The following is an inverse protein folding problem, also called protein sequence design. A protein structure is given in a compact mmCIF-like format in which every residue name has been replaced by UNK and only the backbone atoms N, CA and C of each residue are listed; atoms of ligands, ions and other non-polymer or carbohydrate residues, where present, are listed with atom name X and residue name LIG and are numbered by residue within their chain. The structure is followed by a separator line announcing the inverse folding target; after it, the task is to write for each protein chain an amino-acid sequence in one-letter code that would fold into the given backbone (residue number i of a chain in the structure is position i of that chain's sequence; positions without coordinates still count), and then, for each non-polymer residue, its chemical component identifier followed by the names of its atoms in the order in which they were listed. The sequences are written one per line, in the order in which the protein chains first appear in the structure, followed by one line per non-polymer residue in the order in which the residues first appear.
data_IF_667208183463
#
_entry.id   IF_667208183463
#
_cell.length_a   1.000
_cell.length_b   1.000
_cell.length_c   1.000
_cell.angle_alpha   90.00
_cell.angle_beta   90.00
_cell.angle_gamma   90.00
#
_symmetry.space_group_name_H-M   'P 1'
#
loop_
_entity.id
_entity.type
_entity.pdbx_description
1 polymer ?
#
# COMPACT_ATOMS: atom_id res chain seq x y z
N UNK A 1 -1.46 6.54 4.90
CA UNK A 1 -1.18 5.71 5.73
C UNK A 1 -0.59 4.23 5.21
N UNK A 2 1.32 3.60 5.81
CA UNK A 2 1.19 2.32 4.97
C UNK A 2 1.32 2.02 5.86
N UNK A 3 0.83 0.60 5.69
CA UNK A 3 1.22 -0.54 6.22
C UNK A 3 1.73 -1.59 5.85
N UNK A 4 2.64 -2.40 6.26
CA UNK A 4 3.81 -3.26 5.97
C UNK A 4 3.67 -4.63 6.49
N UNK A 5 3.32 -5.91 6.13
CA UNK A 5 2.96 -7.27 6.33
C UNK A 5 4.17 -7.95 6.79
N UNK A 6 4.75 -8.47 7.54
CA UNK A 6 6.16 -9.31 7.63
C UNK A 6 5.87 -10.75 8.24
N UNK A 7 6.77 -11.36 7.64
CA UNK A 7 6.36 -12.88 7.94
C UNK A 7 6.88 -14.04 7.17
N UNK A 8 7.36 -15.34 7.57
CA UNK A 8 7.53 -16.37 6.71
C UNK A 8 7.01 -16.46 5.91
N UNK A 9 7.66 -17.47 4.63
CA UNK A 9 7.03 -17.27 3.71
C UNK A 9 6.02 -18.68 4.01
N UNK A 10 4.50 -18.89 3.09
CA UNK A 10 3.35 -19.32 3.45
C UNK A 10 2.51 -19.26 4.41
N UNK A 11 2.84 -18.25 5.21
CA UNK A 11 1.97 -17.71 6.42
C UNK A 11 0.82 -16.51 6.45
N UNK A 12 0.35 -16.79 4.97
CA UNK A 12 -1.03 -16.25 4.42
C UNK A 12 -1.22 -14.26 4.36
N UNK A 13 -0.13 -14.24 3.72
CA UNK A 13 0.45 -12.38 4.05
C UNK A 13 -0.65 -12.44 2.77
N UNK A 14 0.03 -12.34 1.70
CA UNK A 14 -0.95 -12.20 0.32
C UNK A 14 -2.38 -12.50 0.92
N UNK A 15 -2.54 -13.77 1.30
CA UNK A 15 -4.68 -13.55 1.22
C UNK A 15 -5.23 -12.27 2.27
N UNK A 16 -4.40 -12.29 3.18
CA UNK A 16 -4.48 -11.18 4.39
C UNK A 16 -4.69 -10.02 3.10
N UNK A 17 -3.64 -10.00 2.92
CA UNK A 17 -3.84 -8.62 2.04
C UNK A 17 -4.95 -8.05 1.23
N UNK A 18 -5.10 -9.88 0.39
CA UNK A 18 -6.18 -9.27 -0.79
C UNK A 18 -7.57 -9.36 0.58
N UNK A 19 -7.57 -9.78 1.40
CA UNK A 19 -9.02 -10.25 2.30
C UNK A 19 -9.02 -8.70 2.73
N UNK A 20 -7.98 -7.88 3.09
CA UNK A 20 -8.27 -6.68 3.36
C UNK A 20 -8.44 -5.31 2.28
N UNK A 21 -7.96 -5.77 1.46
CA UNK A 21 -8.68 -5.05 0.47
C UNK A 21 -10.02 -4.77 -0.42
N UNK A 22 -10.31 -6.46 -0.32
CA UNK A 22 -11.70 -6.61 -0.39
C UNK A 22 -12.76 -5.95 0.48
N UNK A 23 -12.30 -6.85 1.77
CA UNK A 23 -13.04 -6.07 2.99
C UNK A 23 -13.41 -4.02 2.61
N UNK A 24 -11.97 -3.17 2.45
CA UNK A 24 -11.65 -1.72 2.27
C UNK A 24 -12.36 -1.50 1.44
N UNK A 25 -12.74 -2.18 -0.03
CA UNK A 25 -13.75 -2.05 -1.09
C UNK A 25 -14.80 -1.83 -0.62
N UNK A 26 -15.93 -3.38 0.04
CA UNK A 26 -16.91 -3.66 0.51
C UNK A 26 -17.64 -2.37 1.32
N UNK A 27 -16.54 -1.79 2.15
CA UNK A 27 -17.16 -0.46 3.11
C UNK A 27 -16.77 0.74 2.93
N UNK A 28 -16.46 0.80 1.03
CA UNK A 28 -15.99 2.19 0.69
C UNK A 28 -15.39 3.09 1.32
N UNK A 29 -14.03 2.73 1.53
CA UNK A 29 -13.20 3.62 2.05
C UNK A 29 -12.14 4.03 1.20
N UNK A 30 -12.16 3.17 -0.31
CA UNK A 30 -11.43 3.38 -1.24
C UNK A 30 -12.14 3.27 -2.30
N UNK A 31 -13.28 4.71 -2.70
CA UNK A 31 -13.77 4.35 -3.58
C UNK A 31 -13.48 4.66 -4.93
N UNK A 32 -11.97 5.25 -5.00
CA UNK A 32 -10.97 4.90 -6.55
C UNK A 32 -10.59 3.80 -6.64
N UNK A 33 -10.79 2.43 -5.65
CA UNK A 33 -10.54 1.16 -6.39
C UNK A 33 -9.25 0.83 -5.56
N UNK A 34 -8.59 -0.49 -6.10
CA UNK A 34 -7.20 -1.12 -5.68
C UNK A 34 -6.35 -1.62 -6.82
N UNK A 35 -5.16 -0.61 -6.35
CA UNK A 35 -4.36 -0.72 -6.94
C UNK A 35 -3.03 -2.59 -6.65
N UNK A 36 -3.32 -3.65 -7.64
CA UNK A 36 -2.49 -4.55 -6.96
C UNK A 36 -1.42 -4.91 -7.31
N UNK A 37 -0.60 -5.27 -7.23
CA UNK A 37 1.32 -5.68 -8.21
C UNK A 37 1.35 -6.92 -7.33
N UNK A 38 2.11 -8.19 -7.41
CA UNK A 38 3.26 -8.52 -7.26
C UNK A 38 4.09 -8.50 -7.93
N UNK A 39 5.57 -8.03 -7.12
CA UNK A 39 6.23 -7.84 -7.02
C UNK A 39 7.30 -8.94 -7.43
N UNK A 40 7.10 -10.27 -7.24
CA UNK A 40 7.70 -11.08 -7.45
C UNK A 40 8.94 -11.30 -6.83
N UNK A 41 9.29 -10.70 -5.43
CA UNK A 41 10.95 -10.24 -5.19
C UNK A 41 11.68 -11.39 -4.82
N UNK A 42 11.14 -12.72 -4.56
CA UNK A 42 12.04 -13.80 -4.62
C UNK A 42 12.52 -14.74 -5.40
N UNK A 43 11.90 -14.09 -6.86
CA UNK A 43 11.56 -14.46 -8.06
C UNK A 43 13.08 -14.18 -8.80
N UNK A 44 13.98 -14.99 -9.22
CA UNK A 44 15.03 -13.70 -9.66
C UNK A 44 14.45 -13.90 -11.38
N UNK A 45 14.24 -14.57 -11.81
CA UNK A 45 13.74 -14.49 -13.19
C UNK A 45 12.26 -13.91 -13.89
N UNK A 46 11.79 -13.60 -12.22
CA UNK A 46 10.20 -13.11 -12.51
C UNK A 46 10.38 -11.42 -11.41
N UNK A 47 11.59 -10.96 -11.20
CA UNK A 47 11.29 -10.14 -10.09
C UNK A 47 10.96 -8.85 -11.30
N UNK A 48 10.12 -8.22 -10.49
CA UNK A 48 9.88 -7.01 -11.29
C UNK A 48 10.25 -5.85 -11.28
N UNK A 49 10.92 -5.26 -12.21
CA UNK A 49 11.54 -3.77 -11.84
C UNK A 49 10.49 -2.67 -11.18
N UNK A 50 10.66 -2.00 -10.58
CA UNK A 50 9.64 -1.16 -9.83
C UNK A 50 9.01 0.12 -10.91
N UNK A 51 9.60 0.26 -12.05
CA UNK A 51 9.54 1.31 -12.82
C UNK A 51 8.47 0.61 -13.74
N UNK A 52 8.90 -0.70 -14.34
CA UNK A 52 8.52 -1.51 -14.91
C UNK A 52 6.58 -1.55 -14.19
N UNK A 53 6.32 -1.69 -13.25
CA UNK A 53 5.36 -1.87 -11.77
C UNK A 53 4.11 -0.58 -11.96
N UNK A 54 5.37 0.84 -12.13
CA UNK A 54 4.64 2.06 -11.66
C UNK A 54 3.87 2.22 -13.62
N UNK A 55 4.74 1.81 -14.50
CA UNK A 55 3.85 2.14 -15.68
C UNK A 55 2.70 1.53 -15.61
N UNK A 56 2.23 0.43 -15.69
CA UNK A 56 0.97 -0.50 -15.48
C UNK A 56 0.29 -0.13 -14.61
N UNK A 57 0.52 0.83 -13.16
CA UNK A 57 -0.29 1.40 -12.56
C UNK A 57 -0.77 2.56 -13.17
N UNK A 58 0.15 3.33 -13.67
CA UNK A 58 -0.23 4.66 -14.37
C UNK A 58 -1.05 4.24 -15.70
N UNK A 59 -0.82 3.36 -16.59
CA UNK A 59 -2.04 3.12 -17.12
C UNK A 59 -3.44 2.51 -17.06
N UNK A 60 -3.73 1.63 -15.76
CA UNK A 60 -4.51 1.39 -15.26
C UNK A 60 -5.44 2.91 -14.73
N UNK A 61 -4.36 3.65 -14.21
CA UNK A 61 -5.24 4.76 -13.79
C UNK A 61 -5.72 5.70 -15.16
N UNK A 62 -5.71 5.55 -16.35
CA UNK A 62 -5.70 6.00 -17.56
C UNK A 62 -5.05 6.83 -17.94
N UNK A 63 -3.48 7.06 -17.59
CA UNK A 63 -2.50 7.77 -17.65
C UNK A 63 -2.16 7.38 -19.58
N UNK A 64 -2.24 8.31 -20.22
CA UNK A 64 -1.90 7.45 -21.30
C UNK A 64 -0.33 7.22 -21.80
N UNK A 65 0.66 6.15 -22.72
CA UNK A 65 1.41 5.87 -22.12
C UNK A 65 2.86 7.13 -22.58
N UNK A 66 2.18 7.69 -23.72
CA UNK A 66 3.37 8.41 -23.89
C UNK A 66 3.29 9.81 -23.37
N UNK A 67 2.66 10.11 -22.23
CA UNK A 67 2.92 10.86 -21.01
C UNK A 67 3.67 10.64 -19.86
N UNK A 68 4.17 8.86 -19.70
CA UNK A 68 4.39 8.07 -18.60
C UNK A 68 5.99 8.06 -19.40
N UNK A 69 6.84 8.93 -17.96
CA UNK A 69 8.08 8.91 -18.20
C UNK A 69 8.92 7.64 -18.20
N UNK A 70 10.02 7.87 -19.07
CA UNK A 70 11.07 7.09 -18.73
C UNK A 70 11.89 6.75 -17.55
N UNK A 71 11.99 7.17 -16.79
CA UNK A 71 12.82 7.09 -15.77
C UNK A 71 11.98 6.42 -14.14
N UNK A 72 12.18 5.77 -13.53
CA UNK A 72 11.41 5.13 -12.16
C UNK A 72 10.80 6.27 -11.50
N UNK A 73 11.80 6.63 -11.19
CA UNK A 73 11.57 8.11 -10.51
C UNK A 73 10.50 9.35 -10.56
N UNK A 74 10.79 9.26 -12.07
CA UNK A 74 10.19 10.20 -12.47
C UNK A 74 8.34 9.36 -12.71
N UNK A 75 8.25 8.47 -12.92
CA UNK A 75 7.36 7.56 -12.99
C UNK A 75 6.71 7.85 -11.18
N UNK A 76 7.19 7.22 -10.43
CA UNK A 76 7.16 7.87 -9.11
C UNK A 76 6.33 8.92 -8.29
N UNK A 77 7.27 9.75 -9.12
CA UNK A 77 6.46 11.54 -8.88
C UNK A 77 5.13 11.43 -9.47
N UNK A 78 4.77 10.95 -11.07
CA UNK A 78 3.54 10.92 -11.48
C UNK A 78 2.81 10.65 -10.83
N UNK A 79 2.70 8.99 -10.35
CA UNK A 79 2.18 7.91 -9.88
C UNK A 79 1.51 9.04 -8.45
N UNK A 80 2.24 9.48 -7.73
CA UNK A 80 1.77 10.16 -6.27
C UNK A 80 0.94 11.68 -6.59
N UNK A 81 1.24 12.05 -7.93
CA UNK A 81 0.66 13.44 -8.23
C UNK A 81 -0.75 12.77 -9.05
N UNK A 82 -1.20 11.63 -9.41
CA UNK A 82 -2.48 10.92 -10.08
C UNK A 82 -3.03 10.14 -8.86
N UNK A 83 -2.37 9.56 -7.77
CA UNK A 83 -2.78 9.11 -6.68
C UNK A 83 -3.84 10.55 -5.83
N UNK A 84 -3.07 11.98 -5.51
CA UNK A 84 -3.56 12.69 -4.93
C UNK A 84 -4.79 13.26 -5.56
N UNK A 85 -4.26 13.59 -6.92
CA UNK A 85 -5.49 13.93 -7.74
C UNK A 85 -6.90 13.24 -7.47
N UNK A 86 -6.95 11.66 -7.61
CA UNK A 86 -7.98 11.13 -7.50
C UNK A 86 -8.61 11.37 -6.17
N UNK A 87 -7.37 11.56 -4.83
CA UNK A 87 -8.35 11.70 -3.39
C UNK A 87 -8.74 13.14 -3.44
N UNK A 88 -8.16 14.06 -4.38
CA UNK A 88 -8.75 15.32 -4.14
C UNK A 88 -10.51 15.10 -4.43
N UNK A 89 -10.36 14.25 -5.44
CA UNK A 89 -11.95 14.31 -5.76
C UNK A 89 -13.21 13.08 -4.95
N UNK A 90 -12.49 12.77 -4.32
CA UNK A 90 -13.28 12.06 -3.51
C UNK A 90 -12.87 10.56 -3.74
N UNK A 91 -12.36 10.10 -4.25
CA UNK A 91 -11.81 9.10 -4.83
C UNK A 91 -10.59 8.19 -4.17
N UNK A 92 -10.23 8.14 -3.32
CA UNK A 92 -8.93 7.34 -2.58
C UNK A 92 -8.94 5.80 -3.53
N UNK A 93 -7.54 5.87 -3.55
CA UNK A 93 -7.04 4.53 -3.98
C UNK A 93 -6.16 3.51 -2.88
N UNK A 94 -6.32 2.62 -2.78
CA UNK A 94 -5.56 1.78 -2.23
C UNK A 94 -4.86 0.78 -2.93
N UNK A 95 -3.21 0.99 -2.65
CA UNK A 95 -2.05 0.47 -3.30
C UNK A 95 -1.81 -1.00 -2.50
N UNK A 96 -1.18 -2.32 -3.22
CA UNK A 96 -0.71 -3.29 -2.64
C UNK A 96 0.24 -3.87 -3.48
N UNK A 97 1.17 -3.93 -2.87
CA UNK A 97 2.52 -4.22 -3.44
C UNK A 97 3.02 -5.27 -2.77
N UNK A 98 2.44 -6.60 -3.47
CA UNK A 98 2.73 -8.24 -2.88
C UNK A 98 4.00 -8.48 -3.08
N UNK A 99 4.83 -9.47 -2.12
CA UNK A 99 6.32 -10.06 -2.22
C UNK A 99 7.34 -9.13 -2.75
N UNK A 100 7.13 -7.97 -2.15
CA UNK A 100 8.53 -6.93 -2.10
C UNK A 100 9.56 -8.08 -1.29
N UNK A 101 10.78 -7.85 -2.16
CA UNK A 101 12.16 -8.67 -1.70
C UNK A 101 13.08 -7.02 -1.10
N UNK A 102 12.39 -6.13 -1.29
CA UNK A 102 13.95 -5.08 -0.86
C UNK A 102 12.68 -3.87 -0.90
N UNK A 103 13.46 -3.02 -0.11
CA UNK A 103 12.58 -1.64 0.27
C UNK A 103 12.60 -0.66 -1.15
N UNK A 104 13.28 -0.59 -1.83
CA UNK A 104 13.53 0.10 -2.73
C UNK A 104 12.54 -0.56 -3.69
N UNK A 105 11.68 -1.90 -3.99
CA UNK A 105 10.93 -1.78 -4.84
C UNK A 105 9.49 -1.40 -4.07
N UNK A 106 9.23 -1.56 -2.56
CA UNK A 106 8.12 -1.24 -2.45
C UNK A 106 8.08 0.70 -2.38
N UNK A 107 9.25 1.41 -1.91
CA UNK A 107 9.18 2.46 -1.84
C UNK A 107 8.71 3.40 -2.96
N UNK A 108 9.12 3.11 -4.22
CA UNK A 108 8.73 3.60 -5.27
C UNK A 108 6.89 3.60 -5.62
N UNK A 109 6.43 2.72 -5.07
CA UNK A 109 5.12 2.49 -4.95
C UNK A 109 3.89 3.04 -3.99
N UNK A 110 4.96 4.04 -3.03
CA UNK A 110 4.46 4.46 -1.63
C UNK A 110 3.46 5.99 -1.88
N UNK A 111 1.79 5.86 -1.54
CA UNK A 111 1.66 7.05 -1.77
C UNK A 111 2.15 8.13 -0.40
N UNK A 112 2.52 9.36 -0.74
CA UNK A 112 2.70 10.76 0.12
C UNK A 112 1.60 11.49 0.59
N UNK A 113 0.08 11.23 0.37
CA UNK A 113 -0.74 12.24 0.57
C UNK A 113 -1.31 12.61 1.42
N UNK A 114 -1.18 11.60 2.50
CA UNK A 114 -1.79 11.00 3.50
C UNK A 114 -3.15 10.50 3.54
N UNK A 115 -3.72 11.25 2.20
CA UNK A 115 -5.56 10.52 2.29
C UNK A 115 -5.43 8.93 1.22
N UNK A 116 -4.23 8.32 0.64
CA UNK A 116 -4.06 7.35 0.08
C UNK A 116 -3.50 6.48 1.16
N UNK A 117 -3.71 4.92 0.86
CA UNK A 117 -3.17 4.32 1.59
C UNK A 117 -2.45 2.46 0.99
N UNK A 118 -1.17 2.12 1.20
CA UNK A 118 -0.65 1.23 0.99
C UNK A 118 -0.67 -0.10 1.98
N UNK A 119 -0.73 -1.32 1.44
CA UNK A 119 -0.47 -2.62 2.04
C UNK A 119 0.67 -3.00 1.18
N UNK A 120 1.72 -3.33 2.03
CA UNK A 120 2.88 -3.95 1.37
C UNK A 120 3.23 -5.70 1.96
N UNK A 121 3.31 -6.50 1.03
CA UNK A 121 3.91 -7.57 2.18
C UNK A 121 5.39 -8.08 1.79
N UNK A 122 6.11 -8.64 2.69
CA UNK A 122 7.33 -9.29 2.29
C UNK A 122 7.83 -10.47 3.16
N UNK A 123 8.75 -11.21 3.06
CA UNK A 123 8.76 -12.82 3.62
C UNK A 123 9.86 -12.31 4.38
N UNK A 124 10.10 -11.05 4.53
CA UNK A 124 11.36 -10.67 5.32
C UNK A 124 11.26 -9.47 6.39
N UNK A 125 11.51 -8.77 7.21
CA UNK A 125 11.08 -7.57 7.96
C UNK A 125 12.19 -6.46 6.93
N UNK A 126 11.10 -5.79 6.08
CA UNK A 126 11.52 -4.43 5.29
C UNK A 126 11.48 -3.55 6.53
N UNK A 127 12.50 -3.60 6.95
CA UNK A 127 12.71 -1.96 8.17
C UNK A 127 13.75 -1.45 7.23
N UNK A 128 13.06 0.08 7.64
CA UNK A 128 13.42 1.62 6.68
C UNK A 128 12.22 1.80 6.01
N UNK A 129 10.64 1.32 5.98
CA UNK A 129 9.57 1.99 5.02
C UNK A 129 9.13 2.85 6.26
N UNK A 130 9.15 4.06 6.26
CA UNK A 130 7.69 4.81 7.25
C UNK A 130 6.49 4.20 7.29
N UNK A 131 6.17 2.84 7.53
CA UNK A 131 5.17 2.04 7.47
C UNK A 131 4.90 1.43 8.98
N UNK A 132 3.67 1.61 9.05
CA UNK A 132 2.98 0.59 10.30
C UNK A 132 3.38 -0.84 10.01
N UNK A 133 3.93 -1.52 11.13
CA UNK A 133 4.40 -2.68 11.11
C UNK A 133 3.91 -3.81 11.52
N UNK A 134 3.23 -4.92 10.67
CA UNK A 134 2.25 -6.26 11.29
C UNK A 134 3.08 -7.18 11.07
N UNK A 135 3.66 -7.80 12.02
CA UNK A 135 4.24 -9.01 11.72
C UNK A 135 3.15 -10.41 12.16
N UNK A 136 3.33 -11.04 10.81
CA UNK A 136 2.31 -11.87 11.13
C UNK A 136 2.54 -13.58 11.68
N UNK A 137 3.86 -13.01 12.19
CA UNK A 137 4.59 -14.21 12.71
C UNK A 137 3.76 -14.21 14.64
N UNK A 138 3.17 -13.27 14.63
CA UNK A 138 2.56 -12.80 16.34
C UNK A 138 1.34 -12.46 16.19
N UNK A 139 0.15 -13.25 15.23
CA UNK A 139 -0.82 -13.13 15.02
C UNK A 139 -1.55 -14.79 15.78
N UNK A 140 -1.60 -14.14 17.12
CA UNK A 140 -2.48 -15.30 18.12
C UNK A 140 -3.86 -15.58 17.18
N UNK A 141 -4.14 -17.03 17.20
CA UNK A 141 -4.92 -17.49 15.99
C UNK A 141 -5.96 -17.13 16.50
N UNK A 142 -6.12 -17.05 18.04
CA UNK A 142 -7.91 -16.51 18.59
C UNK A 142 -7.99 -15.00 18.31
N UNK A 143 -7.11 -14.40 17.74
CA UNK A 143 -6.69 -12.72 17.53
C UNK A 143 -8.50 -12.43 16.85
N UNK A 144 -9.71 -12.41 16.34
CA UNK A 144 -10.39 -11.90 15.83
C UNK A 144 -9.93 -10.56 15.11
N UNK A 145 -9.53 -10.93 13.61
CA UNK A 145 -8.67 -10.01 12.40
C UNK A 145 -9.67 -8.77 12.27
N UNK A 146 -10.75 -8.27 13.07
CA UNK A 146 -11.60 -6.93 12.81
C UNK A 146 -10.63 -6.11 13.70
N UNK A 147 -10.35 -6.37 15.11
CA UNK A 147 -9.98 -5.24 15.88
C UNK A 147 -8.45 -4.77 15.51
N UNK A 148 -7.77 -5.46 14.75
CA UNK A 148 -6.59 -5.27 14.49
C UNK A 148 -5.77 -3.92 13.68
N UNK A 149 -7.02 -3.76 12.60
CA UNK A 149 -7.25 -2.20 12.27
C UNK A 149 -8.36 -1.40 12.54
N UNK A 150 -9.19 -1.63 13.42
CA UNK A 150 -9.53 -0.63 13.93
C UNK A 150 -9.15 0.03 15.44
N UNK A 151 -8.09 -0.65 16.05
CA UNK A 151 -7.59 0.20 17.06
C UNK A 151 -6.52 1.01 16.25
N UNK A 152 -6.36 0.72 15.40
CA UNK A 152 -5.06 1.74 14.29
C UNK A 152 -5.51 3.45 14.16
N UNK A 153 -6.71 3.83 14.10
CA UNK A 153 -7.58 4.74 13.15
C UNK A 153 -8.04 5.19 14.67
N UNK A 154 -8.40 4.32 15.64
CA UNK A 154 -8.35 5.47 16.95
C UNK A 154 -7.41 6.80 17.60
N UNK A 155 -6.04 5.81 17.43
CA UNK A 155 -5.53 6.61 18.31
C UNK A 155 -4.49 7.62 17.61
N UNK A 156 -4.90 7.95 16.39
CA UNK A 156 -4.57 9.20 15.54
C UNK A 156 -5.78 10.70 16.39
N UNK A 157 -6.51 10.41 17.11
CA UNK A 157 -7.53 11.35 18.04
C UNK A 157 -6.16 12.43 18.32
N UNK A 158 -5.39 12.86 17.88
CA UNK A 158 -4.84 14.42 18.40
C UNK A 158 -5.79 15.26 18.91
N UNK A 159 -5.42 15.13 20.21
CA UNK A 159 -6.63 16.24 21.08
C UNK A 159 -7.29 17.74 20.84
N UNK A 160 -8.34 17.76 20.50
CA UNK A 160 -9.38 18.63 20.89
C UNK A 160 -8.68 19.71 21.88
N UNK A 161 -8.09 20.31 21.30
CA UNK A 161 -8.23 21.71 22.66
C UNK A 161 -7.72 22.71 21.60
N UNK A 162 -9.28 23.23 21.38
CA UNK A 162 -9.48 24.62 21.24
C UNK A 162 -10.38 25.13 22.61
N UNK A 163 -9.80 25.85 23.38
CA UNK A 163 -10.46 26.86 24.35
C UNK A 163 -9.51 28.27 23.85
N UNK A 164 -10.48 28.96 22.98
CA UNK A 164 -11.80 30.16 23.30
C UNK A 164 -10.98 30.98 24.17
N UNK A 165 -10.82 32.05 23.94
CA UNK A 165 -11.06 33.52 24.37
C UNK A 165 -9.80 33.82 25.07
#
# INVERSE_FOLDING_TARGET
MVTAVGGLAGVGKTELAVQAARTALRRGWFSGGVLFADLFGYDNDRRRDPGQVLEGMLGALGVPGEHIPAHAQDRSRLFRSVLAEFAARGRRILVVADNANTVHQAELLLPTDGSNAAIITSRHTLAMLNARLLDLNVLDPDAEYEDAFHRSAADTGLASENQAI
#
